data_IF_893596904031
#
_entry.id   IF_893596904031
#
_cell.length_a   1.000
_cell.length_b   1.000
_cell.length_c   1.000
_cell.angle_alpha   90.00
_cell.angle_beta   90.00
_cell.angle_gamma   90.00
#
_symmetry.space_group_name_H-M   'P 1'
#
loop_
_entity.id
_entity.type
_entity.pdbx_description
1 polymer ?
#
# COMPACT_ATOMS: atom_id res chain seq x y z
N UNK A 1 -23.52 9.83 -2.84
CA UNK A 1 -22.21 9.10 -3.22
C UNK A 1 -20.93 10.05 -3.30
N UNK A 2 -20.14 9.67 -1.85
CA UNK A 2 -18.84 10.26 -1.56
C UNK A 2 -17.57 10.56 -3.18
N UNK A 3 -17.71 11.51 -3.20
CA UNK A 3 -16.86 12.22 -4.44
C UNK A 3 -15.39 11.36 -4.68
N UNK A 4 -14.75 10.64 -3.70
CA UNK A 4 -13.49 10.34 -3.00
C UNK A 4 -13.54 9.01 -3.96
N UNK A 5 -14.65 8.03 -3.91
CA UNK A 5 -15.22 7.34 -4.73
C UNK A 5 -15.07 7.12 -6.45
N UNK A 6 -14.91 8.39 -6.42
CA UNK A 6 -14.90 8.75 -7.88
C UNK A 6 -13.77 8.61 -8.37
N UNK A 7 -12.86 8.84 -7.38
CA UNK A 7 -11.16 8.99 -8.09
C UNK A 7 -10.66 7.60 -8.09
N UNK A 8 -10.95 6.85 -7.42
CA UNK A 8 -10.44 5.46 -7.47
C UNK A 8 -10.91 4.45 -8.31
N UNK A 9 -11.80 4.83 -9.29
CA UNK A 9 -12.63 4.29 -10.06
C UNK A 9 -12.80 5.24 -11.84
N UNK A 10 -11.99 6.03 -11.71
CA UNK A 10 -11.91 7.17 -12.81
C UNK A 10 -11.68 6.22 -13.68
N UNK A 11 -12.53 5.79 -15.09
CA UNK A 11 -11.67 4.64 -16.06
C UNK A 11 -11.03 5.59 -17.02
N UNK A 12 -9.71 5.64 -17.02
CA UNK A 12 -9.30 6.04 -18.29
C UNK A 12 -7.93 6.47 -18.01
N UNK A 13 -7.30 6.73 -16.72
CA UNK A 13 -6.06 7.43 -16.37
C UNK A 13 -4.85 6.39 -17.51
N UNK A 14 -4.09 6.92 -18.51
CA UNK A 14 -3.29 6.99 -19.49
C UNK A 14 -1.89 6.11 -18.44
N UNK A 15 -1.50 5.88 -17.13
CA UNK A 15 -0.70 5.43 -16.48
C UNK A 15 -0.24 3.61 -16.44
N UNK A 16 -0.18 2.99 -17.57
CA UNK A 16 -0.02 1.56 -17.95
C UNK A 16 1.50 1.09 -17.36
N UNK A 17 2.13 2.70 -17.16
CA UNK A 17 3.71 2.14 -16.61
C UNK A 17 3.93 1.84 -15.25
N UNK A 18 4.28 0.74 -15.46
CA UNK A 18 4.99 -0.04 -13.80
C UNK A 18 6.35 1.53 -13.69
N UNK A 19 5.42 1.60 -12.27
CA UNK A 19 6.45 2.58 -11.65
C UNK A 19 7.50 2.03 -11.22
N UNK A 20 8.94 2.53 -11.64
CA UNK A 20 10.06 1.72 -10.95
C UNK A 20 10.14 1.81 -10.03
N UNK A 21 10.32 0.97 -8.72
CA UNK A 21 10.53 1.34 -7.37
C UNK A 21 12.16 1.74 -6.95
N UNK A 22 12.46 2.60 -6.30
CA UNK A 22 13.69 2.93 -5.99
C UNK A 22 14.55 1.98 -4.82
N UNK A 23 15.33 2.16 -4.70
CA UNK A 23 15.99 0.95 -3.38
C UNK A 23 15.58 1.27 -2.41
N UNK A 24 14.99 2.51 -1.84
CA UNK A 24 14.27 2.83 0.01
C UNK A 24 13.24 1.67 -0.74
N UNK A 25 12.00 2.22 -1.90
CA UNK A 25 10.49 1.36 -1.45
C UNK A 25 11.13 0.15 -2.46
N UNK A 26 11.56 -0.52 -2.94
CA UNK A 26 11.75 -2.10 -2.97
C UNK A 26 12.39 -2.43 -1.40
N UNK A 27 13.18 -1.96 -0.73
CA UNK A 27 13.21 -2.47 1.00
C UNK A 27 11.72 -2.54 1.39
N UNK A 28 11.13 -1.49 1.58
CA UNK A 28 9.70 -1.49 2.40
C UNK A 28 9.19 -2.38 1.60
N UNK A 29 8.94 -2.64 0.27
CA UNK A 29 8.22 -4.13 -0.32
C UNK A 29 8.58 -5.29 0.46
N UNK A 30 10.32 -5.57 0.21
CA UNK A 30 10.83 -6.62 0.67
C UNK A 30 10.05 -7.01 2.37
N UNK A 31 10.09 -6.08 3.15
CA UNK A 31 9.56 -6.01 4.74
C UNK A 31 8.31 -6.46 5.00
N UNK A 32 7.24 -5.94 3.56
CA UNK A 32 5.78 -6.02 3.80
C UNK A 32 5.66 -7.56 3.55
N UNK A 33 6.12 -7.91 2.91
CA UNK A 33 6.19 -9.54 1.91
C UNK A 33 6.87 -10.62 2.59
N UNK A 34 8.24 -10.30 3.68
CA UNK A 34 8.70 -10.92 4.69
C UNK A 34 7.88 -12.21 5.29
N UNK A 35 8.46 -13.25 5.82
CA UNK A 35 7.49 -14.47 6.61
C UNK A 35 8.53 -14.36 7.66
N UNK A 36 8.52 -14.63 9.29
CA UNK A 36 7.04 -14.05 9.39
C UNK A 36 7.17 -12.96 9.62
N UNK A 37 5.75 -12.33 9.56
CA UNK A 37 5.54 -10.97 9.69
C UNK A 37 6.31 -10.20 10.55
N UNK A 38 6.77 -8.90 9.81
CA UNK A 38 7.49 -8.02 10.82
C UNK A 38 6.78 -7.36 11.54
N UNK A 39 7.65 -6.37 12.50
CA UNK A 39 6.49 -5.54 13.49
C UNK A 39 7.44 -4.19 13.90
N UNK A 40 8.63 -3.96 12.81
CA UNK A 40 9.80 -2.94 12.77
C UNK A 40 8.83 -2.11 11.04
N UNK A 41 8.25 -1.93 10.87
CA UNK A 41 7.74 -1.03 9.73
C UNK A 41 6.54 -0.09 10.01
N UNK A 42 7.36 0.88 9.37
CA UNK A 42 6.80 2.73 10.18
C UNK A 42 5.57 2.76 9.28
N UNK A 43 4.41 3.34 9.99
CA UNK A 43 3.82 3.75 9.62
C UNK A 43 3.62 4.41 8.48
N UNK A 44 4.53 5.66 8.36
CA UNK A 44 5.41 6.75 7.34
C UNK A 44 5.90 5.68 6.07
N UNK A 45 6.42 4.68 6.20
CA UNK A 45 6.74 3.87 5.54
C UNK A 45 5.99 3.68 4.43
N UNK A 46 4.58 3.02 4.97
CA UNK A 46 3.84 2.51 4.21
C UNK A 46 2.97 3.75 3.31
N UNK A 47 2.57 4.76 4.21
CA UNK A 47 2.01 6.26 3.44
C UNK A 47 3.03 6.43 2.20
N UNK A 48 4.80 6.57 2.22
CA UNK A 48 5.63 7.18 1.29
C UNK A 48 5.28 5.82 0.18
N UNK A 49 5.31 4.66 0.07
CA UNK A 49 5.24 3.31 -0.77
C UNK A 49 3.87 3.63 -1.10
N UNK A 50 2.65 3.60 -0.93
CA UNK A 50 1.71 4.45 -1.72
C UNK A 50 1.77 5.59 -2.61
N UNK A 51 2.10 6.41 -1.88
CA UNK A 51 2.35 7.43 -2.82
C UNK A 51 2.72 7.50 -3.70
N UNK A 52 4.01 6.91 -3.39
CA UNK A 52 5.48 6.34 -4.94
C UNK A 52 4.58 5.69 -6.07
N UNK A 53 3.46 4.86 -5.26
CA UNK A 53 3.09 3.64 -6.41
C UNK A 53 1.82 4.17 -6.97
N UNK A 54 2.15 6.07 -6.90
CA UNK A 54 0.58 6.19 -7.59
C UNK A 54 -0.82 6.39 -6.60
N UNK A 55 -0.47 5.77 -5.65
CA UNK A 55 -1.91 5.70 -4.74
C UNK A 55 -2.01 7.30 -4.13
N UNK A 56 -3.49 6.97 -3.53
CA UNK A 56 -4.31 8.21 -2.89
C UNK A 56 -4.35 7.49 -1.54
N UNK A 57 -4.12 8.64 -0.27
CA UNK A 57 -4.29 8.27 0.88
C UNK A 57 -5.42 9.42 1.42
N UNK A 58 -6.63 9.08 1.92
CA UNK A 58 -7.54 10.10 2.72
C UNK A 58 -7.63 9.92 4.13
N UNK A 59 -7.62 10.89 4.87
CA UNK A 59 -8.49 10.58 6.27
C UNK A 59 -10.21 10.07 6.62
N UNK A 60 -10.08 8.77 7.01
CA UNK A 60 -11.32 8.54 7.36
C UNK A 60 -11.84 9.40 9.29
N UNK A 61 -13.08 8.81 9.82
CA UNK A 61 -13.07 8.66 11.20
C UNK A 61 -12.42 8.47 12.11
N UNK A 62 -11.81 9.32 13.13
CA UNK A 62 -10.30 8.93 13.80
C UNK A 62 -9.37 8.68 13.51
N UNK A 63 -8.29 7.77 14.10
CA UNK A 63 -7.20 6.74 12.96
C UNK A 63 -7.42 6.23 11.65
N UNK A 64 -8.72 6.12 11.05
CA UNK A 64 -8.56 5.87 10.08
C UNK A 64 -8.37 6.56 8.75
N UNK A 65 -7.28 5.25 8.28
CA UNK A 65 -6.76 6.00 6.71
C UNK A 65 -7.28 5.02 5.68
N UNK A 66 -7.96 5.63 4.48
CA UNK A 66 -8.08 4.86 3.52
C UNK A 66 -7.14 5.20 2.17
N UNK A 67 -6.96 4.05 1.71
CA UNK A 67 -5.74 3.49 0.66
C UNK A 67 -6.91 3.49 -0.54
N UNK A 68 -5.96 3.85 -1.93
CA UNK A 68 -6.24 3.80 -2.69
C UNK A 68 -5.22 3.38 -3.60
N UNK A 69 -5.37 2.44 -4.72
CA UNK A 69 -4.12 1.96 -5.30
C UNK A 69 -4.40 0.71 -6.93
N UNK A 70 -5.00 1.10 -8.09
CA UNK A 70 -5.07 0.14 -8.80
C UNK A 70 -6.13 0.06 -8.53
N UNK A 71 -7.01 0.68 -8.54
CA UNK A 71 -8.68 0.02 -8.41
C UNK A 71 -9.11 -0.36 -7.31
N UNK A 72 -8.53 -0.25 -6.68
CA UNK A 72 -8.09 -1.33 -5.15
C UNK A 72 -8.08 -0.85 -3.76
N UNK A 73 -9.04 -0.37 -2.98
CA UNK A 73 -9.56 -0.15 -1.95
C UNK A 73 -9.12 -0.66 -0.40
N UNK A 74 -8.60 -0.32 0.41
CA UNK A 74 -8.79 -0.88 1.80
C UNK A 74 -8.40 0.25 2.67
N UNK A 75 -9.24 0.04 3.93
CA UNK A 75 -8.69 0.85 5.39
C UNK A 75 -7.73 0.23 6.34
N UNK A 76 -7.06 1.33 7.12
CA UNK A 76 -6.07 0.66 7.89
C UNK A 76 -6.27 1.91 9.01
N UNK A 77 -5.42 1.27 10.51
CA UNK A 77 -5.40 2.51 11.06
C UNK A 77 -4.45 2.82 11.44
N UNK A 78 -4.45 3.65 11.59
CA UNK A 78 -3.22 4.36 11.71
C UNK A 78 -2.60 4.57 13.44
N UNK A 79 -1.15 3.42 13.89
CA UNK A 79 -1.39 3.07 14.94
C UNK A 79 -1.11 4.59 15.97
N UNK A 80 -1.85 5.05 17.11
CA UNK A 80 -1.45 5.85 18.18
C UNK A 80 -1.25 4.66 19.73
N UNK A 81 -0.16 5.42 20.51
CA UNK A 81 0.73 6.13 19.95
C UNK A 81 1.70 5.58 19.56
N UNK A 82 1.91 4.22 19.02
CA UNK A 82 2.74 3.24 18.13
C UNK A 82 3.03 4.48 16.78
N UNK A 83 4.58 4.47 16.25
CA UNK A 83 4.52 4.50 14.70
C UNK A 83 4.84 2.61 13.97
N UNK A 84 4.68 2.11 14.62
CA UNK A 84 5.29 0.53 13.86
C UNK A 84 3.80 0.36 13.33
N UNK A 85 3.68 -0.84 12.48
CA UNK A 85 2.21 -1.25 11.88
C UNK A 85 2.56 -2.63 12.85
N UNK A 86 0.99 -3.32 13.73
CA UNK A 86 1.17 -4.70 14.27
C UNK A 86 1.31 -5.70 13.05
N UNK A 87 1.92 -6.80 13.54
CA UNK A 87 1.48 -7.77 12.48
C UNK A 87 -0.22 -8.33 11.99
N UNK A 88 -0.83 -8.05 12.15
CA UNK A 88 -2.19 -8.04 11.27
C UNK A 88 -1.97 -7.32 10.50
N UNK A 89 -2.21 -5.86 10.98
CA UNK A 89 -2.23 -4.78 9.83
C UNK A 89 -1.07 -5.05 8.54
N UNK A 90 0.39 -5.67 9.12
CA UNK A 90 1.05 -5.97 7.90
C UNK A 90 0.28 -7.29 7.04
N UNK A 91 0.11 -8.29 7.67
CA UNK A 91 -0.98 -9.10 6.99
C UNK A 91 -1.45 -8.57 6.16
N UNK A 92 -2.82 -7.81 6.17
CA UNK A 92 -3.80 -6.63 5.70
C UNK A 92 -2.84 -6.41 4.45
N UNK A 93 -1.80 -5.56 4.77
CA UNK A 93 -1.28 -4.80 4.28
C UNK A 93 -0.54 -5.20 2.98
N UNK A 94 -0.04 -6.33 3.49
CA UNK A 94 0.40 -7.78 1.96
C UNK A 94 -0.31 -8.12 1.03
N UNK A 95 -1.96 -8.22 1.56
CA UNK A 95 -2.83 -8.84 0.81
C UNK A 95 -3.34 -7.93 -0.49
N UNK A 96 -3.61 -5.98 0.35
CA UNK A 96 -3.77 -5.36 -0.19
C UNK A 96 -3.09 -5.01 -1.26
N UNK A 97 -1.78 -5.19 -0.96
CA UNK A 97 -0.71 -4.86 -2.25
C UNK A 97 -1.05 -5.72 -3.27
N UNK A 98 -0.79 -6.79 -2.84
CA UNK A 98 -0.93 -7.99 -3.81
C UNK A 98 -2.24 -8.09 -4.83
N UNK A 99 -3.09 -7.91 -4.18
CA UNK A 99 -4.71 -7.25 -4.99
C UNK A 99 -4.80 -6.26 -5.63
N UNK A 100 -3.61 -4.80 -5.47
CA UNK A 100 -3.55 -3.96 -6.16
C UNK A 100 -2.13 -4.38 -7.49
N UNK A 101 -1.70 -5.63 -7.60
CA UNK A 101 -0.91 -5.80 -8.54
C UNK A 101 0.20 -5.54 -7.91
N UNK A 102 1.11 -5.49 -7.03
CA UNK A 102 2.39 -5.11 -6.64
C UNK A 102 2.80 -6.67 -5.53
N UNK A 103 4.22 -6.72 -6.30
CA UNK A 103 4.39 -7.71 -6.02
C UNK A 103 5.91 -8.09 -5.31
N UNK A 104 6.55 -8.68 -4.29
CA UNK A 104 7.69 -8.83 -4.39
C UNK A 104 8.68 -9.18 -5.72
N UNK A 105 9.68 -8.39 -5.84
CA UNK A 105 10.34 -8.57 -7.36
C UNK A 105 11.24 -9.83 -7.05
N UNK A 106 11.32 -10.65 -5.90
CA UNK A 106 11.91 -11.54 -5.79
C UNK A 106 11.20 -13.19 -5.98
N UNK A 107 11.16 -13.27 -7.33
CA UNK A 107 10.24 -14.00 -8.41
C UNK A 107 9.82 -13.85 -9.46
N UNK A 108 10.87 -14.10 -10.45
CA UNK A 108 10.77 -14.46 -11.91
C UNK A 108 9.09 -13.52 -12.74
N UNK A 109 9.73 -12.96 -13.72
CA UNK A 109 9.03 -13.05 -14.81
C UNK A 109 8.65 -14.61 -15.04
N UNK A 110 7.96 -14.97 -14.95
CA UNK A 110 7.75 -16.61 -15.80
C UNK A 110 6.29 -15.97 -16.83
N UNK A 111 7.23 -15.96 -17.92
CA UNK A 111 6.04 -15.66 -19.54
C UNK A 111 5.29 -15.17 -19.27
#
# INVERSE_FOLDING_TARGET
>A
MDNDIKKCYHKGDKRDKAIPLNKKYSRIVRKIFARPERADIKWNEVESLILNLGGIIKEGSGSRKRFCLNNTRSTFHEPHPGKELDKGAVKSLRKYLINSGVFNETGSRKL
#
